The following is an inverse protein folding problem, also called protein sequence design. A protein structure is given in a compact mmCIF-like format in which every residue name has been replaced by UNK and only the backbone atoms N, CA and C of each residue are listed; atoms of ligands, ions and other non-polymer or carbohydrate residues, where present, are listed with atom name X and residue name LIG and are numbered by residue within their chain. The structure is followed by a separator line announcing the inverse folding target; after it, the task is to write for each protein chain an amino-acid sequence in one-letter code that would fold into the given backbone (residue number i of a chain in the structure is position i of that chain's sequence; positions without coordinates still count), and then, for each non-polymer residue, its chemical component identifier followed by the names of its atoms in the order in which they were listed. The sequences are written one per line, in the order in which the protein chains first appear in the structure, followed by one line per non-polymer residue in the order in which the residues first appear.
data_IF_064042746076
#
_entry.id   IF_064042746076
#
_cell.length_a   1.000
_cell.length_b   1.000
_cell.length_c   1.000
_cell.angle_alpha   90.00
_cell.angle_beta   90.00
_cell.angle_gamma   90.00
#
_symmetry.space_group_name_H-M   'P 1'
#
loop_
_entity.id
_entity.type
_entity.pdbx_description
1 polymer ?
#
# COMPACT_ATOMS: atom_id res chain seq x y z
N UNK A 1 -1.54 -6.46 -11.34
CA UNK A 1 -2.47 -5.80 -10.00
C UNK A 1 -2.83 -7.42 -9.09
N UNK A 2 -2.57 -7.14 -8.30
CA UNK A 2 -3.35 -8.28 -7.28
C UNK A 2 -4.37 -7.64 -6.69
N UNK A 3 -5.57 -8.73 -5.91
CA UNK A 3 -6.20 -8.20 -5.24
C UNK A 3 -7.34 -9.93 -4.82
N UNK A 4 -6.98 -9.89 -3.67
CA UNK A 4 -8.31 -10.89 -3.28
C UNK A 4 -9.77 -10.91 -3.59
N UNK A 5 -10.37 -9.69 -4.15
CA UNK A 5 -11.49 -9.51 -5.24
C UNK A 5 -11.55 -10.00 -6.08
N UNK A 6 -11.90 -11.99 -6.93
CA UNK A 6 -12.67 -11.85 -8.23
C UNK A 6 -13.02 -11.08 -8.60
N UNK A 7 -14.08 -9.94 -8.59
CA UNK A 7 -14.71 -9.15 -9.44
C UNK A 7 -14.00 -7.88 -9.88
N UNK A 8 -13.22 -7.44 -8.53
CA UNK A 8 -12.12 -6.89 -9.23
C UNK A 8 -11.79 -6.99 -9.56
N UNK A 9 -10.58 -7.72 -9.82
CA UNK A 9 -9.92 -8.25 -10.59
C UNK A 9 -10.56 -8.52 -11.92
N UNK A 10 -11.68 -9.19 -12.43
CA UNK A 10 -12.42 -9.14 -13.01
C UNK A 10 -12.55 -7.55 -14.11
N UNK A 11 -13.10 -6.94 -13.57
CA UNK A 11 -13.06 -5.51 -13.98
C UNK A 11 -12.04 -4.42 -14.02
N UNK A 12 -10.74 -4.91 -13.09
CA UNK A 12 -9.44 -4.26 -13.62
C UNK A 12 -8.97 -4.97 -15.07
N UNK A 13 -9.26 -6.01 -15.25
CA UNK A 13 -8.88 -6.97 -16.94
C UNK A 13 -9.81 -5.79 -18.25
N UNK A 14 -11.16 -5.90 -18.19
CA UNK A 14 -12.01 -4.89 -18.50
C UNK A 14 -11.24 -3.83 -18.92
N UNK A 15 -10.78 -2.74 -18.43
CA UNK A 15 -10.39 -1.53 -17.73
C UNK A 15 -9.45 -1.44 -18.66
N UNK A 16 -8.44 -2.45 -18.40
CA UNK A 16 -6.90 -2.73 -19.39
C UNK A 16 -7.49 -2.90 -21.11
N UNK A 17 -8.13 -3.79 -21.42
CA UNK A 17 -8.60 -4.41 -22.53
C UNK A 17 -9.11 -2.76 -23.20
N UNK A 18 -10.10 -1.68 -22.40
CA UNK A 18 -10.61 -0.88 -23.07
C UNK A 18 -9.76 0.45 -23.17
N UNK A 19 -8.73 0.58 -22.13
CA UNK A 19 -8.47 1.89 -22.20
C UNK A 19 -6.82 1.78 -22.57
N UNK A 20 -6.24 0.46 -22.73
CA UNK A 20 -4.50 0.02 -23.21
C UNK A 20 -4.16 -1.11 -24.10
N UNK A 21 -4.98 -0.78 -25.13
CA UNK A 21 -5.08 -2.02 -26.18
C UNK A 21 -3.04 -2.14 -26.49
N UNK A 22 -3.00 -3.46 -26.16
CA UNK A 22 -1.74 -4.04 -26.98
C UNK A 22 -0.69 -3.53 -25.54
N UNK A 23 -0.74 -3.16 -24.21
CA UNK A 23 0.22 -2.92 -23.04
C UNK A 23 0.12 -4.38 -22.79
N UNK A 24 1.53 -4.83 -22.00
CA UNK A 24 1.33 -6.10 -21.63
C UNK A 24 0.75 -5.98 -19.84
N UNK A 25 -0.15 -6.69 -19.31
CA UNK A 25 -0.77 -6.31 -17.84
C UNK A 25 -0.88 -7.69 -17.79
N UNK A 26 -0.32 -8.00 -16.43
CA UNK A 26 -0.71 -8.91 -15.51
C UNK A 26 -1.45 -8.67 -14.55
N UNK A 27 -2.64 -10.09 -13.69
CA UNK A 27 -3.27 -9.70 -12.56
C UNK A 27 -3.88 -10.71 -12.35
N UNK A 28 -3.95 -11.25 -11.03
CA UNK A 28 -4.21 -12.26 -10.06
C UNK A 28 -5.25 -12.41 -8.89
N UNK A 29 -5.88 -13.20 -8.93
CA UNK A 29 -6.69 -13.36 -7.93
C UNK A 29 -5.88 -13.77 -6.54
N UNK A 30 -5.47 -13.31 -5.81
CA UNK A 30 -4.10 -13.41 -4.47
C UNK A 30 -4.67 -12.72 -3.59
N UNK A 31 -4.10 -12.95 -1.90
CA UNK A 31 -4.31 -12.66 -0.72
C UNK A 31 -2.48 -11.79 -1.23
N UNK A 32 -2.18 -10.84 -0.90
CA UNK A 32 -1.22 -9.70 -1.04
C UNK A 32 0.06 -9.71 -0.04
N UNK A 33 -0.15 -10.94 0.91
CA UNK A 33 0.39 -11.02 1.52
C UNK A 33 1.23 -12.85 1.19
N UNK A 34 0.46 -13.27 1.47
CA UNK A 34 0.65 -14.81 0.20
C UNK A 34 1.74 -14.69 -0.99
N UNK A 35 0.55 -13.42 -1.83
CA UNK A 35 1.74 -13.54 -3.38
C UNK A 35 3.07 -12.56 -3.17
N UNK A 36 2.98 -11.59 -2.66
CA UNK A 36 4.27 -10.69 -2.12
C UNK A 36 5.43 -11.87 -1.44
N UNK A 37 5.05 -12.57 -0.61
CA UNK A 37 5.24 -13.77 0.36
C UNK A 37 6.30 -15.14 -0.61
N UNK A 38 5.81 -14.99 -1.67
CA UNK A 38 5.99 -16.00 -2.88
C UNK A 38 6.69 -15.58 -3.96
N UNK A 39 6.46 -14.98 -4.50
CA UNK A 39 6.62 -14.38 -5.89
C UNK A 39 8.63 -14.12 -5.89
N UNK A 40 8.68 -14.64 -6.99
CA UNK A 40 10.53 -14.15 -7.08
C UNK A 40 10.77 -12.79 -7.41
N UNK A 41 9.45 -12.51 -8.08
CA UNK A 41 9.97 -11.52 -9.30
C UNK A 41 10.35 -10.05 -8.26
N UNK A 42 11.01 -8.69 -9.09
CA UNK A 42 10.90 -7.62 -8.60
C UNK A 42 10.93 -6.49 -8.88
N UNK A 43 10.20 -5.58 -8.40
CA UNK A 43 9.48 -4.39 -9.42
C UNK A 43 10.60 -3.42 -9.17
N UNK A 44 10.37 -2.12 -10.10
CA UNK A 44 10.65 -0.62 -10.13
C UNK A 44 9.96 -0.15 -9.22
N UNK A 45 8.97 -0.12 -9.17
CA UNK A 45 6.98 0.27 -8.73
C UNK A 45 6.75 -0.76 -7.93
N UNK A 46 5.91 -0.32 -6.72
CA UNK A 46 4.88 -0.98 -5.71
C UNK A 46 4.08 -0.11 -5.71
N UNK A 47 2.81 -0.23 -5.89
CA UNK A 47 1.89 0.63 -5.37
C UNK A 47 0.98 -0.35 -4.18
N UNK A 48 1.29 0.22 -2.77
CA UNK A 48 0.63 -0.55 -1.46
C UNK A 48 -0.55 0.16 -0.90
N UNK A 49 -1.53 -0.44 -1.32
CA UNK A 49 -3.43 0.29 -1.11
C UNK A 49 -3.66 -0.61 -0.39
N UNK A 50 -3.32 -1.24 0.85
CA UNK A 50 -4.31 -2.26 1.53
C UNK A 50 -5.68 -1.79 2.46
N UNK A 51 -6.41 -3.19 2.47
CA UNK A 51 -7.81 -2.10 3.39
C UNK A 51 -7.58 -1.89 4.50
N UNK A 52 -8.30 -1.22 5.28
CA UNK A 52 -8.43 -1.03 6.75
C UNK A 52 -7.84 -1.71 7.78
N UNK A 53 -6.48 -2.05 8.14
CA UNK A 53 -6.76 -3.22 9.00
C UNK A 53 -6.88 -2.99 10.48
N UNK A 54 -7.33 -1.56 11.09
CA UNK A 54 -7.57 -1.04 12.08
C UNK A 54 -8.98 -0.30 12.36
N UNK A 55 -9.72 -1.42 12.39
CA UNK A 55 -11.31 -0.88 12.47
C UNK A 55 -12.17 -0.57 13.05
N UNK A 56 -11.57 -0.92 14.94
CA UNK A 56 -11.97 -0.56 16.27
C UNK A 56 -10.41 -0.09 16.98
N UNK A 57 -10.48 0.54 18.08
CA UNK A 57 -9.51 0.55 19.50
C UNK A 57 -8.68 -0.67 19.52
N UNK A 58 -9.21 -1.68 19.61
CA UNK A 58 -8.72 -3.22 20.32
C UNK A 58 -7.82 -3.89 18.97
N UNK A 59 -7.57 -3.31 17.53
CA UNK A 59 -7.24 -3.78 16.59
C UNK A 59 -6.23 -2.86 16.07
N UNK A 60 -6.10 -1.96 16.96
CA UNK A 60 -5.08 -1.14 16.04
C UNK A 60 -3.84 -1.38 16.74
N UNK A 61 -3.04 -2.58 17.31
CA UNK A 61 -2.26 -2.60 17.57
C UNK A 61 -1.65 -4.06 16.67
N UNK A 62 -2.55 -4.44 16.16
CA UNK A 62 -2.54 -5.81 15.81
C UNK A 62 -2.48 -5.62 14.06
N UNK A 63 -3.59 -3.84 13.79
CA UNK A 63 -3.11 -3.92 12.14
C UNK A 63 -1.99 -2.90 11.79
N UNK A 64 -1.48 -2.68 13.14
CA UNK A 64 -0.03 -1.85 12.23
C UNK A 64 0.80 -2.78 12.67
N UNK A 65 0.65 -4.40 12.79
CA UNK A 65 1.53 -5.20 12.92
C UNK A 65 1.02 -5.78 11.11
N UNK A 66 -0.01 -5.26 10.95
CA UNK A 66 -0.42 -5.66 9.59
C UNK A 66 0.45 -5.04 8.67
N UNK A 67 -0.02 -3.83 8.74
CA UNK A 67 1.29 -2.38 8.12
C UNK A 67 2.54 -2.35 7.84
N UNK A 68 3.18 -3.41 9.00
CA UNK A 68 4.50 -3.29 9.05
C UNK A 68 5.21 -4.62 8.40
N UNK A 69 4.11 -5.79 8.55
CA UNK A 69 4.34 -6.82 7.76
C UNK A 69 4.26 -6.95 6.47
N UNK A 70 3.45 -6.36 5.97
CA UNK A 70 2.85 -6.21 4.68
C UNK A 70 3.41 -5.13 3.73
N UNK A 71 4.22 -4.18 4.28
CA UNK A 71 5.28 -3.05 3.68
C UNK A 71 6.74 -3.88 3.72
N UNK A 72 7.21 -4.77 4.85
CA UNK A 72 8.28 -5.42 4.56
C UNK A 72 8.31 -6.33 3.78
N UNK A 73 6.94 -7.42 3.26
CA UNK A 73 7.23 -8.24 2.09
C UNK A 73 7.27 -6.93 0.78
N UNK A 74 6.93 -5.98 0.72
CA UNK A 74 6.87 -5.25 -0.28
C UNK A 74 8.16 -4.45 -0.73
N UNK A 75 8.69 -4.17 0.45
CA UNK A 75 10.32 -3.73 0.66
C UNK A 75 10.95 -4.79 -0.19
N UNK A 76 11.03 -5.97 -0.16
CA UNK A 76 11.85 -6.94 -0.11
C UNK A 76 11.82 -7.25 -1.90
N UNK A 77 10.66 -6.96 -2.85
CA UNK A 77 10.10 -7.04 -3.73
C UNK A 77 10.64 -5.69 -4.59
N UNK A 78 11.08 -4.49 -4.05
CA UNK A 78 11.60 -3.71 -4.26
C UNK A 78 13.19 -3.13 -5.04
N UNK A 79 13.30 -3.39 -6.29
CA UNK A 79 14.71 -3.00 -6.69
C UNK A 79 15.44 -2.19 -5.85
N UNK A 80 16.77 -2.14 -6.24
CA UNK A 80 17.72 -0.91 -5.58
C UNK A 80 17.61 0.32 -6.94
N UNK A 81 17.05 1.51 -6.25
CA UNK A 81 16.62 2.95 -6.99
C UNK A 81 15.10 2.81 -7.43
N UNK A 82 14.18 1.97 -7.16
CA UNK A 82 13.10 1.93 -7.37
C UNK A 82 11.94 2.51 -5.84
N UNK A 83 10.84 2.47 -6.38
CA UNK A 83 9.58 3.16 -5.58
C UNK A 83 8.82 2.35 -4.84
N UNK A 84 8.31 2.66 -3.72
CA UNK A 84 7.46 2.41 -2.97
C UNK A 84 6.15 3.18 -2.52
N UNK A 85 5.40 3.48 -3.12
CA UNK A 85 3.75 4.29 -2.62
C UNK A 85 3.23 3.17 -1.64
N UNK A 86 2.94 3.78 -0.56
CA UNK A 86 2.32 3.11 0.41
C UNK A 86 1.63 3.76 1.49
N UNK A 87 0.30 3.40 1.83
CA UNK A 87 -1.37 3.80 1.96
C UNK A 87 -1.81 3.23 3.19
N UNK A 88 -2.45 3.64 3.69
CA UNK A 88 -2.97 3.38 4.90
C UNK A 88 -4.69 4.39 4.96
N UNK A 89 -5.73 3.26 4.87
CA UNK A 89 -6.94 4.06 5.57
C UNK A 89 -7.75 3.86 6.65
N UNK A 90 -6.98 3.11 7.80
CA UNK A 90 -7.02 3.32 8.99
C UNK A 90 -7.48 4.51 9.87
N UNK A 91 -8.61 5.06 10.44
CA UNK A 91 -8.53 6.73 10.86
C UNK A 91 -8.24 6.21 12.11
N UNK A 92 -8.02 5.31 12.99
CA UNK A 92 -7.65 5.25 14.37
C UNK A 92 -5.83 4.82 14.18
N UNK A 93 -5.21 4.51 13.01
CA UNK A 93 -3.80 4.61 12.92
C UNK A 93 -3.28 6.32 12.23
N UNK A 94 -3.04 6.80 12.82
CA UNK A 94 -2.28 8.30 13.19
C UNK A 94 -0.70 7.88 11.70
N UNK A 95 -1.31 9.35 10.96
CA UNK A 95 0.50 9.46 10.31
C UNK A 95 1.71 9.08 10.69
N UNK A 96 1.84 9.74 12.35
CA UNK A 96 3.23 8.84 13.08
C UNK A 96 3.20 7.17 12.95
N UNK A 97 2.11 7.07 13.58
CA UNK A 97 2.43 5.49 13.55
C UNK A 97 2.00 4.84 12.41
N UNK A 98 1.16 5.12 11.59
CA UNK A 98 2.07 4.33 9.88
C UNK A 98 3.28 4.74 9.81
N UNK A 99 3.85 5.84 9.60
CA UNK A 99 5.33 6.12 9.47
C UNK A 99 6.39 5.21 10.15
N UNK A 100 6.31 4.58 11.76
CA UNK A 100 6.47 4.07 12.29
C UNK A 100 6.70 2.56 11.94
N UNK A 101 5.26 2.43 11.37
CA UNK A 101 5.14 1.13 10.96
C UNK A 101 5.78 0.71 9.72
N UNK A 102 5.90 1.67 9.18
CA UNK A 102 6.45 1.64 7.49
C UNK A 102 8.48 1.06 8.15
N UNK A 103 8.64 2.23 9.24
CA UNK A 103 10.30 2.11 9.68
C UNK A 103 10.52 0.87 9.61
N UNK A 104 9.81 0.19 10.55
CA UNK A 104 9.89 -0.64 11.39
C UNK A 104 9.92 -2.09 10.48
N UNK A 105 9.27 -1.87 9.42
CA UNK A 105 9.01 -2.62 8.00
C UNK A 105 10.78 -2.61 7.11
N UNK A 106 11.15 -1.27 6.90
CA UNK A 106 12.26 -1.31 6.16
C UNK A 106 13.59 -1.63 7.05
N UNK A 107 13.18 -1.98 8.39
CA UNK A 107 14.28 -1.97 9.18
C UNK A 107 14.43 -3.81 9.12
N UNK A 108 12.60 -4.55 9.47
CA UNK A 108 12.85 -5.77 9.19
C UNK A 108 13.52 -6.70 7.57
N UNK A 109 12.93 -5.61 6.81
CA UNK A 109 13.27 -5.89 4.99
C UNK A 109 14.80 -5.49 4.80
N UNK A 110 15.61 -5.27 5.62
CA UNK A 110 16.93 -5.08 5.37
C UNK A 110 17.55 -4.17 4.45
N UNK A 111 16.23 -3.26 4.63
CA UNK A 111 16.30 -1.79 3.59
C UNK A 111 16.77 -0.78 3.49
N UNK A 112 17.45 0.52 3.23
CA UNK A 112 17.44 1.57 3.40
C UNK A 112 16.70 2.60 3.01
N UNK A 113 15.63 3.32 2.83
CA UNK A 113 14.61 3.77 2.56
C UNK A 113 14.48 5.53 2.56
N UNK A 114 14.03 6.30 2.24
CA UNK A 114 13.99 7.70 1.72
C UNK A 114 12.54 8.23 1.77
N UNK A 115 12.12 8.93 2.66
CA UNK A 115 10.73 9.57 2.50
C UNK A 115 10.82 10.51 0.83
N UNK A 116 10.28 10.57 -0.13
CA UNK A 116 10.51 11.65 -0.95
C UNK A 116 9.35 12.91 -0.54
N UNK A 117 8.03 11.39 -0.53
CA UNK A 117 6.90 12.56 -0.02
C UNK A 117 5.86 11.96 0.95
N UNK A 118 5.19 12.32 1.74
CA UNK A 118 4.21 12.40 2.31
C UNK A 118 3.09 12.74 1.67
N UNK A 119 1.76 11.51 1.48
CA UNK A 119 0.49 11.49 0.91
C UNK A 119 -0.40 11.93 2.01
N UNK A 120 -1.42 12.35 1.19
CA UNK A 120 -3.06 13.04 1.86
C UNK A 120 -3.73 12.54 0.51
N UNK A 121 -5.05 12.79 1.31
CA UNK A 121 -6.41 12.94 0.28
C UNK A 121 -6.21 13.47 -1.04
N UNK A 122 -6.71 13.03 -2.16
CA UNK A 122 -6.42 13.94 -3.41
C UNK A 122 -7.55 14.74 -3.45
N UNK A 123 -7.29 16.27 -3.88
CA UNK A 123 -8.10 17.56 -3.94
C UNK A 123 -9.63 16.89 -4.10
N UNK A 124 -9.90 16.05 -5.11
CA UNK A 124 -11.68 15.05 -5.19
C UNK A 124 -12.04 14.78 -4.36
N UNK A 125 -11.36 14.54 -3.31
CA UNK A 125 -12.00 14.06 -1.74
C UNK A 125 -11.81 15.34 -0.34
N UNK A 126 -12.47 16.37 -0.96
CA UNK A 126 -12.51 17.22 0.18
C UNK A 126 -12.40 16.93 1.82
N UNK A 127 -11.70 17.05 2.69
CA UNK A 127 -12.59 16.93 3.98
C UNK A 127 -12.95 18.00 4.44
N UNK A 128 -14.44 17.74 5.35
CA UNK A 128 -15.17 18.66 5.73
C UNK A 128 -14.56 19.31 7.02
N UNK A 129 -14.17 20.82 7.12
CA UNK A 129 -13.39 21.56 7.92
C UNK A 129 -14.02 21.15 9.71
N UNK A 130 -15.99 20.85 9.70
CA UNK A 130 -16.21 20.42 10.74
C UNK A 130 -16.89 18.70 11.01
N UNK A 131 -16.06 18.18 10.36
CA UNK A 131 -16.00 16.67 10.58
C UNK A 131 -14.56 16.22 9.85
N UNK A 132 -13.35 16.40 10.87
CA UNK A 132 -12.05 15.96 10.39
C UNK A 132 -12.30 14.44 10.43
N UNK A 133 -12.51 13.78 11.09
CA UNK A 133 -12.84 12.26 10.73
C UNK A 133 -12.87 11.80 8.96
N UNK A 134 -12.94 13.02 8.05
CA UNK A 134 -13.17 12.80 6.98
C UNK A 134 -11.55 12.60 6.43
N UNK A 135 -10.76 13.02 6.95
CA UNK A 135 -9.53 13.32 6.88
C UNK A 135 -8.66 11.60 7.45
N UNK A 136 -9.11 10.76 6.62
CA UNK A 136 -8.45 9.48 7.25
C UNK A 136 -7.20 8.88 6.51
N UNK A 137 -7.05 9.02 5.50
CA UNK A 137 -6.21 8.84 4.27
C UNK A 137 -4.92 9.28 4.30
N UNK A 138 -3.41 8.21 4.51
CA UNK A 138 -2.65 8.99 4.88
C UNK A 138 -1.32 7.72 4.02
N UNK A 139 -0.73 8.05 3.36
CA UNK A 139 0.59 7.21 2.69
C UNK A 139 2.02 7.92 2.47
N UNK A 140 2.99 7.11 2.31
CA UNK A 140 4.00 7.86 1.70
C UNK A 140 4.81 7.18 0.54
N UNK A 141 5.86 8.11 -0.34
CA UNK A 141 6.43 7.37 -1.42
C UNK A 141 7.72 7.33 -0.88
N UNK A 142 8.34 6.50 -1.02
CA UNK A 142 9.76 5.99 -0.61
C UNK A 142 10.39 5.08 -1.73
N UNK A 143 11.79 6.27 -1.72
CA UNK A 143 12.90 5.96 -2.57
C UNK A 143 13.39 4.53 -1.64
N UNK A 144 14.13 3.68 -2.49
CA UNK A 144 14.37 2.37 -1.86
C UNK A 144 16.42 2.54 -2.72
N UNK A 145 16.84 2.47 -1.07
CA UNK A 145 18.54 2.52 -1.69
C UNK A 145 19.06 1.17 -2.07
#
# INVERSE_FOLDING_TARGET
SVDASKPAIDLCRQNVVANFAGKQHHSEVADCFSYLGQIPDTFDLIVLDPPAFAKHQRAVQRGLRGYETINSLALKRIKRGGFLFTFSCSQLVTRELFRDAVMRAAAQAGRSVRIVEMLHQAPCHPSNIYHPEGEYLKGCILYVE
#
